data_IF_258900143020
#
_entry.id   IF_258900143020
#
_cell.length_a   1.000
_cell.length_b   1.000
_cell.length_c   1.000
_cell.angle_alpha   90.00
_cell.angle_beta   90.00
_cell.angle_gamma   90.00
#
_symmetry.space_group_name_H-M   'P 1'
#
loop_
_entity.id
_entity.type
_entity.pdbx_description
1 polymer ?
#
# COMPACT_ATOMS: atom_id res chain seq x y z
N UNK A 1 -30.08 26.88 12.33
CA UNK A 1 -29.08 27.78 11.82
C UNK A 1 -27.68 26.96 12.98
N UNK A 2 -28.31 27.32 14.76
CA UNK A 2 -26.74 26.79 15.24
C UNK A 2 -26.08 25.23 15.14
N UNK A 3 -27.52 24.64 15.11
CA UNK A 3 -26.85 23.23 14.46
C UNK A 3 -26.08 22.94 13.39
N UNK A 4 -26.68 23.67 11.99
CA UNK A 4 -25.79 23.65 10.52
C UNK A 4 -24.56 24.03 10.69
N UNK A 5 -24.54 25.37 11.74
CA UNK A 5 -23.36 26.02 11.91
C UNK A 5 -22.02 24.95 12.61
N UNK A 6 -22.85 24.08 13.59
CA UNK A 6 -21.95 23.58 14.48
C UNK A 6 -21.43 22.68 13.24
N UNK A 7 -22.29 22.06 12.61
CA UNK A 7 -22.35 20.64 11.94
C UNK A 7 -20.87 21.45 11.11
N UNK A 8 -21.33 22.49 9.83
CA UNK A 8 -20.32 23.16 9.18
C UNK A 8 -18.77 23.32 9.67
N UNK A 9 -18.53 23.52 10.77
CA UNK A 9 -17.45 23.76 11.58
C UNK A 9 -16.65 22.61 11.87
N UNK A 10 -17.46 21.29 12.56
CA UNK A 10 -16.67 20.33 12.32
C UNK A 10 -16.41 19.58 11.25
N UNK A 11 -16.92 19.66 9.92
CA UNK A 11 -16.82 19.48 8.79
C UNK A 11 -15.82 20.06 8.25
N UNK A 12 -15.05 21.19 8.45
CA UNK A 12 -13.84 22.40 8.63
C UNK A 12 -12.52 21.58 9.28
N UNK A 13 -13.04 21.26 10.50
CA UNK A 13 -12.52 20.38 10.99
C UNK A 13 -11.46 19.15 10.43
N UNK A 14 -12.42 18.68 10.31
CA UNK A 14 -12.54 17.20 9.99
C UNK A 14 -11.64 17.18 8.01
N UNK A 15 -11.98 18.40 7.11
CA UNK A 15 -11.37 18.89 6.14
C UNK A 15 -9.38 19.26 6.76
N UNK A 16 -9.55 19.89 7.59
CA UNK A 16 -8.26 20.08 7.95
C UNK A 16 -7.48 19.01 8.24
N UNK A 17 -7.93 17.79 9.21
CA UNK A 17 -7.68 16.85 9.52
C UNK A 17 -7.10 15.86 8.29
N UNK A 18 -8.08 15.79 7.40
CA UNK A 18 -7.68 14.87 6.00
C UNK A 18 -6.31 15.71 5.08
N UNK A 19 -6.00 16.64 5.34
CA UNK A 19 -5.43 17.69 4.38
C UNK A 19 -3.95 17.63 4.99
N UNK A 20 -3.99 17.08 6.68
CA UNK A 20 -2.68 16.89 7.36
C UNK A 20 -2.40 15.50 7.38
N UNK A 21 -3.06 14.50 7.35
CA UNK A 21 -3.18 13.14 6.53
C UNK A 21 -2.95 12.74 5.52
N UNK A 22 -3.00 13.79 4.05
CA UNK A 22 -2.48 13.46 3.00
C UNK A 22 -1.09 13.90 3.09
N UNK A 23 -0.99 14.85 3.68
CA UNK A 23 0.60 15.83 3.94
C UNK A 23 1.65 14.48 4.25
N UNK A 24 1.24 13.86 5.28
CA UNK A 24 1.63 12.59 5.81
C UNK A 24 2.14 11.53 5.14
N UNK A 25 1.03 11.21 4.10
CA UNK A 25 1.30 10.28 3.35
C UNK A 25 1.66 10.26 2.26
N UNK A 26 1.69 11.71 1.63
CA UNK A 26 2.84 11.96 0.75
C UNK A 26 4.56 11.97 1.58
N UNK A 27 4.84 12.43 2.50
CA UNK A 27 5.76 12.30 3.27
C UNK A 27 6.52 10.84 3.16
N UNK A 28 5.30 9.91 3.47
CA UNK A 28 5.72 8.57 4.18
C UNK A 28 6.08 7.82 2.40
N UNK A 29 5.43 8.09 1.61
CA UNK A 29 5.61 7.76 -0.21
C UNK A 29 6.93 8.04 -0.44
N UNK A 30 7.25 9.44 -0.34
CA UNK A 30 8.76 9.73 -0.69
C UNK A 30 9.56 8.84 0.54
N UNK A 31 9.43 9.10 1.64
CA UNK A 31 10.27 7.67 2.18
C UNK A 31 10.77 6.88 1.90
N UNK A 32 9.51 6.48 1.37
CA UNK A 32 9.17 4.80 0.94
C UNK A 32 10.32 4.60 -0.32
N UNK A 33 10.27 5.51 -1.09
CA UNK A 33 10.92 5.46 -2.49
C UNK A 33 12.86 5.55 -2.09
N UNK A 34 12.76 6.24 -0.89
CA UNK A 34 14.48 7.13 -0.63
C UNK A 34 15.11 5.50 -0.06
N UNK A 35 13.84 4.45 1.04
CA UNK A 35 14.41 3.72 1.23
C UNK A 35 14.63 2.12 0.66
N UNK A 36 13.77 2.22 -0.61
CA UNK A 36 13.65 1.43 -1.70
C UNK A 36 15.27 1.41 -2.73
N UNK A 37 14.94 3.03 -2.79
CA UNK A 37 16.78 2.99 -3.56
C UNK A 37 17.90 2.71 -2.77
N UNK A 38 17.79 2.81 -1.52
CA UNK A 38 18.79 2.31 -0.54
C UNK A 38 19.08 0.96 -0.63
N UNK A 39 17.83 0.11 -0.48
CA UNK A 39 17.78 -1.44 -0.29
C UNK A 39 18.35 -1.58 -1.70
N UNK A 40 17.94 -1.22 -3.37
CA UNK A 40 18.35 -1.45 -4.50
C UNK A 40 20.02 -1.45 -4.20
N UNK A 41 20.31 -0.76 -3.72
CA UNK A 41 22.05 -0.14 -3.61
C UNK A 41 22.78 -1.54 -2.99
N UNK A 42 21.96 -1.82 -1.94
CA UNK A 42 22.67 -2.24 -0.67
C UNK A 42 22.47 -3.81 -0.97
N UNK A 43 21.37 -4.25 -2.08
CA UNK A 43 20.81 -5.34 -2.54
C UNK A 43 21.88 -5.57 -3.93
N UNK A 44 22.50 -4.77 -4.31
CA UNK A 44 23.20 -4.96 -5.53
C UNK A 44 25.05 -5.11 -4.93
N UNK A 45 25.37 -4.64 -4.09
CA UNK A 45 26.66 -4.82 -3.32
C UNK A 45 26.65 -6.24 -3.09
N UNK A 46 25.62 -6.12 -2.21
CA UNK A 46 25.29 -8.17 -1.72
C UNK A 46 25.42 -9.19 -2.81
N UNK A 47 24.88 -9.12 -3.68
CA UNK A 47 25.04 -9.53 -5.29
C UNK A 47 26.37 -9.68 -5.57
N UNK A 48 26.58 -8.50 -5.93
CA UNK A 48 28.36 -8.17 -6.27
C UNK A 48 29.54 -9.42 -5.54
N UNK A 49 29.25 -9.10 -4.16
CA UNK A 49 30.32 -9.71 -3.00
C UNK A 49 30.05 -11.33 -3.38
N UNK A 50 28.63 -11.70 -3.47
CA UNK A 50 28.46 -13.22 -3.33
C UNK A 50 28.83 -13.76 -4.72
N UNK A 51 29.00 -13.26 -5.93
CA UNK A 51 28.87 -13.49 -6.90
C UNK A 51 30.98 -13.77 -7.08
N UNK A 52 31.37 -12.94 -6.64
CA UNK A 52 32.72 -12.96 -6.30
C UNK A 52 33.11 -14.50 -5.39
N UNK A 53 32.64 -13.77 -4.06
CA UNK A 53 32.87 -15.24 -3.17
C UNK A 53 32.53 -17.04 -3.84
N UNK A 54 31.50 -17.12 -4.59
CA UNK A 54 30.98 -18.06 -5.00
C UNK A 54 32.10 -18.53 -6.66
N UNK A 55 32.72 -17.65 -7.52
CA UNK A 55 33.65 -17.65 -8.13
C UNK A 55 35.42 -17.85 -7.89
N UNK A 56 35.40 -17.48 -6.83
CA UNK A 56 36.60 -18.20 -5.61
C UNK A 56 36.58 -19.49 -5.33
N UNK A 57 35.52 -20.08 -4.91
CA UNK A 57 34.89 -20.93 -3.87
C UNK A 57 34.71 -22.22 -5.61
N UNK A 58 34.65 -22.00 -6.49
CA UNK A 58 34.33 -22.52 -7.76
C UNK A 58 36.04 -22.68 -7.79
N UNK A 59 36.90 -22.14 -8.45
CA UNK A 59 37.93 -22.11 -8.56
C UNK A 59 39.52 -22.90 -7.67
N UNK A 60 38.74 -22.61 -6.09
CA UNK A 60 39.29 -23.50 -5.18
C UNK A 60 39.35 -24.94 -5.41
N UNK A 61 37.90 -25.37 -5.89
CA UNK A 61 37.33 -26.67 -6.34
C UNK A 61 37.99 -27.10 -7.05
N UNK A 62 39.02 -26.65 -7.63
CA UNK A 62 39.83 -26.84 -9.01
C UNK A 62 41.03 -27.71 -8.23
N UNK A 63 41.46 -27.12 -7.11
CA UNK A 63 42.57 -28.03 -6.31
C UNK A 63 42.41 -29.74 -5.57
N UNK A 64 40.23 -29.93 -6.10
CA UNK A 64 40.10 -30.98 -5.62
C UNK A 64 40.99 -31.82 -7.08
N UNK A 65 40.90 -31.44 -8.30
CA UNK A 65 40.95 -32.16 -9.34
C UNK A 65 42.40 -32.87 -9.30
N UNK A 66 43.54 -31.63 -8.48
CA UNK A 66 44.88 -32.08 -8.54
C UNK A 66 45.13 -33.33 -7.26
N UNK A 67 44.31 -32.97 -6.83
CA UNK A 67 43.82 -34.57 -5.28
C UNK A 67 44.09 -36.12 -6.30
N UNK A 68 42.91 -36.17 -7.57
CA UNK A 68 42.80 -36.93 -8.43
C UNK A 68 43.62 -37.61 -9.22
N UNK A 69 44.68 -36.23 -9.45
CA UNK A 69 45.91 -36.81 -10.27
C UNK A 69 47.04 -37.36 -9.27
N UNK A 70 47.10 -36.85 -8.46
CA UNK A 70 47.47 -37.71 -7.56
C UNK A 70 47.81 -38.81 -7.10
N UNK A 71 46.28 -38.79 -6.70
CA UNK A 71 45.57 -40.77 -6.77
C UNK A 71 45.88 -41.72 -8.19
N UNK A 72 45.52 -41.17 -8.72
CA UNK A 72 46.15 -41.71 -9.87
C UNK A 72 47.67 -42.39 -10.28
N UNK A 73 48.31 -41.33 -10.02
CA UNK A 73 49.79 -41.44 -9.87
C UNK A 73 49.96 -42.26 -8.57
N UNK A 74 49.85 -42.50 -7.95
CA UNK A 74 49.77 -43.29 -6.57
C UNK A 74 49.36 -44.73 -7.21
N UNK A 75 48.24 -44.68 -7.53
CA UNK A 75 47.54 -45.79 -8.39
C UNK A 75 48.90 -46.35 -9.23
N UNK A 76 49.22 -45.47 -10.14
CA UNK A 76 50.25 -46.85 -11.05
C UNK A 76 51.61 -46.89 -10.48
N UNK A 77 52.16 -46.43 -9.13
CA UNK A 77 53.28 -46.50 -8.22
C UNK A 77 52.66 -47.99 -8.00
N UNK A 78 51.64 -48.31 -7.03
CA UNK A 78 50.77 -48.89 -6.07
C UNK A 78 50.62 -50.55 -7.40
N UNK A 79 50.58 -50.16 -8.31
CA UNK A 79 50.57 -51.59 -9.48
C UNK A 79 51.61 -51.89 -10.30
N UNK A 80 52.52 -50.71 -10.29
CA UNK A 80 53.66 -51.37 -10.67
C UNK A 80 54.46 -51.96 -9.38
N UNK A 81 54.49 -51.34 -8.19
CA UNK A 81 54.86 -52.02 -6.84
C UNK A 81 54.20 -53.39 -6.42
N UNK A 82 53.08 -53.59 -6.90
CA UNK A 82 52.47 -55.32 -7.22
C UNK A 82 53.18 -55.99 -7.58
N UNK A 83 52.95 -55.23 -9.27
CA UNK A 83 53.95 -56.23 -10.47
C UNK A 83 55.14 -56.61 -9.87
N UNK A 84 56.10 -56.14 -9.36
CA UNK A 84 57.56 -55.99 -8.82
C UNK A 84 57.84 -57.16 -8.05
N UNK A 85 56.71 -57.38 -6.91
CA UNK A 85 56.34 -57.97 -5.80
C UNK A 85 55.65 -58.99 -6.21
N UNK A 86 54.73 -59.15 -7.35
CA UNK A 86 54.93 -60.76 -7.96
C UNK A 86 55.91 -61.18 -8.55
N UNK A 87 56.63 -60.39 -9.10
CA UNK A 87 58.06 -60.94 -10.18
C UNK A 87 59.04 -61.65 -9.15
N UNK A 88 59.20 -60.60 -8.14
CA UNK A 88 59.80 -61.27 -6.96
C UNK A 88 59.93 -62.54 -5.88
N UNK A 89 58.17 -62.57 -5.96
CA UNK A 89 57.57 -64.11 -5.36
C UNK A 89 57.71 -65.44 -6.45
N UNK A 90 58.14 -65.03 -7.53
CA UNK A 90 57.85 -66.01 -8.41
C UNK A 90 59.71 -66.61 -8.70
N UNK A 91 60.20 -65.26 -8.17
CA UNK A 91 61.92 -65.81 -8.37
C UNK A 91 62.30 -66.40 -7.13
N UNK A 92 61.40 -66.28 -6.40
CA UNK A 92 61.70 -66.34 -4.91
C UNK A 92 61.55 -67.82 -4.24
N UNK A 93 60.46 -68.70 -5.13
CA UNK A 93 59.61 -69.36 -5.37
C UNK A 93 60.67 -70.79 -6.33
N UNK A 94 61.19 -69.85 -7.77
CA UNK A 94 62.39 -70.76 -8.38
C UNK A 94 63.91 -70.80 -7.26
N UNK A 95 64.28 -70.19 -6.66
CA UNK A 95 65.12 -70.28 -5.53
C UNK A 95 64.86 -71.57 -4.61
N UNK A 96 63.75 -71.74 -5.25
CA UNK A 96 62.99 -73.04 -3.82
C UNK A 96 63.88 -72.83 -2.57
N UNK A 97 64.46 -73.69 -1.60
CA UNK A 97 64.69 -73.57 -0.02
C UNK A 97 65.54 -72.60 0.07
N UNK A 98 66.46 -71.61 -0.80
CA UNK A 98 67.07 -70.34 -0.70
C UNK A 98 66.12 -68.92 -0.67
N UNK A 99 65.17 -69.19 -1.50
CA UNK A 99 64.60 -68.02 -1.48
C UNK A 99 63.28 -67.87 -0.74
N UNK A 100 63.04 -68.91 0.36
CA UNK A 100 61.77 -68.82 1.76
C UNK A 100 61.64 -67.43 1.95
N UNK A 101 62.22 -67.00 2.89
CA UNK A 101 62.79 -65.97 2.88
C UNK A 101 62.27 -64.89 2.14
N UNK A 102 62.47 -64.09 0.84
CA UNK A 102 62.26 -63.43 -0.14
C UNK A 102 61.02 -63.44 -0.38
N UNK A 103 60.53 -64.89 -0.29
CA UNK A 103 59.13 -64.99 -0.58
C UNK A 103 57.84 -64.49 0.13
N UNK A 104 58.41 -64.43 1.38
CA UNK A 104 57.61 -63.96 2.72
C UNK A 104 57.32 -62.30 2.33
N UNK A 105 58.86 -61.93 2.07
CA UNK A 105 58.98 -60.00 2.18
C UNK A 105 57.78 -59.90 1.08
N UNK A 106 58.28 -60.51 -0.16
CA UNK A 106 57.73 -60.41 -1.50
C UNK A 106 56.01 -60.29 -1.35
N UNK A 107 55.57 -61.55 -0.75
CA UNK A 107 53.92 -61.50 -0.33
C UNK A 107 53.45 -60.47 0.14
N UNK A 108 54.29 -60.09 1.69
CA UNK A 108 54.20 -58.69 2.35
C UNK A 108 53.56 -57.34 1.80
N UNK A 109 54.80 -57.44 0.66
CA UNK A 109 54.93 -56.02 -0.33
C UNK A 109 54.02 -56.19 -1.67
N UNK A 110 53.60 -56.99 -2.03
CA UNK A 110 52.51 -57.32 -2.40
C UNK A 110 50.85 -57.16 -2.18
N UNK A 111 50.65 -57.69 -0.87
CA UNK A 111 49.72 -57.25 0.35
C UNK A 111 49.52 -55.89 0.77
N UNK A 112 50.53 -55.15 0.93
CA UNK A 112 50.71 -53.86 1.09
C UNK A 112 50.26 -52.99 -0.27
N UNK A 113 50.59 -53.31 -1.05
CA UNK A 113 50.34 -52.21 -2.51
C UNK A 113 48.69 -52.93 -2.99
N UNK A 114 48.14 -54.27 -2.49
CA UNK A 114 46.55 -54.65 -2.27
C UNK A 114 45.73 -53.11 -1.29
N UNK A 115 46.17 -53.08 -0.52
CA UNK A 115 45.65 -52.42 0.80
C UNK A 115 46.12 -51.16 0.35
N UNK A 116 47.17 -50.36 -0.24
CA UNK A 116 47.05 -49.11 -1.27
C UNK A 116 46.30 -48.65 -1.96
N UNK A 117 45.90 -49.80 -2.91
CA UNK A 117 45.01 -49.92 -4.06
C UNK A 117 43.61 -49.27 -3.42
N UNK A 118 43.61 -50.50 -2.83
CA UNK A 118 42.12 -50.08 -1.84
C UNK A 118 41.61 -48.77 -1.19
N UNK A 119 42.84 -48.33 -0.92
CA UNK A 119 42.88 -46.85 -0.15
C UNK A 119 42.80 -45.81 -1.14
N UNK A 120 43.52 -45.89 -1.95
CA UNK A 120 43.22 -45.00 -3.22
C UNK A 120 42.00 -45.28 -3.58
N UNK A 121 40.99 -46.51 -4.14
CA UNK A 121 40.12 -46.57 -4.38
C UNK A 121 38.97 -45.83 -3.64
N UNK A 122 38.88 -45.97 -2.13
CA UNK A 122 38.57 -44.43 -1.39
C UNK A 122 38.42 -43.55 -1.88
N UNK A 123 39.85 -42.99 -1.82
CA UNK A 123 40.47 -41.67 -2.07
C UNK A 123 38.95 -41.34 -3.24
N UNK A 124 39.42 -41.96 -4.47
CA UNK A 124 38.62 -41.36 -5.97
C UNK A 124 37.02 -41.63 -5.78
N UNK A 125 36.60 -42.51 -4.71
CA UNK A 125 34.88 -42.36 -4.05
C UNK A 125 34.42 -41.02 -3.44
N UNK A 126 35.85 -40.49 -2.26
CA UNK A 126 35.78 -39.38 -1.93
C UNK A 126 35.14 -38.18 -2.65
N UNK A 127 36.33 -37.87 -3.50
CA UNK A 127 36.66 -36.70 -4.47
C UNK A 127 35.66 -37.16 -5.01
N UNK A 128 35.29 -37.85 -5.91
CA UNK A 128 34.09 -37.70 -6.69
C UNK A 128 32.78 -37.36 -5.94
N UNK A 129 32.55 -37.80 -5.00
CA UNK A 129 31.22 -36.95 -3.54
C UNK A 129 31.80 -35.76 -3.51
N UNK A 130 32.52 -35.63 -3.11
CA UNK A 130 33.17 -33.98 -2.72
C UNK A 130 32.56 -32.98 -4.35
N UNK A 131 33.04 -33.85 -5.21
CA UNK A 131 32.65 -33.28 -6.89
C UNK A 131 31.47 -32.61 -7.02
N UNK A 132 30.62 -34.14 -6.48
CA UNK A 132 29.21 -34.25 -6.85
C UNK A 132 28.88 -32.88 -5.98
N UNK A 133 28.48 -32.33 -4.80
CA UNK A 133 28.34 -31.80 -3.72
C UNK A 133 28.63 -30.22 -3.92
N UNK A 134 29.98 -30.17 -4.21
CA UNK A 134 30.21 -28.87 -5.08
C UNK A 134 29.61 -28.36 -6.19
N UNK A 135 29.07 -29.52 -7.49
CA UNK A 135 28.68 -28.82 -8.26
C UNK A 135 27.09 -28.47 -7.69
N UNK A 136 27.04 -29.17 -7.48
CA UNK A 136 25.18 -28.96 -6.81
C UNK A 136 25.22 -27.22 -5.62
N UNK A 137 26.03 -27.49 -5.00
CA UNK A 137 25.92 -26.29 -4.41
C UNK A 137 26.74 -24.91 -5.00
N UNK A 138 27.25 -24.83 -6.72
CA UNK A 138 28.01 -24.09 -7.07
C UNK A 138 25.91 -23.54 -7.82
N UNK A 139 25.64 -24.69 -8.42
CA UNK A 139 24.04 -24.35 -8.92
C UNK A 139 23.20 -23.86 -8.04
N UNK A 140 22.99 -24.09 -6.89
CA UNK A 140 22.30 -23.64 -5.59
C UNK A 140 22.38 -22.16 -5.52
N UNK A 141 23.75 -21.76 -5.64
CA UNK A 141 24.41 -20.53 -5.21
C UNK A 141 23.90 -19.65 -6.41
N UNK A 142 24.39 -20.16 -7.76
CA UNK A 142 23.76 -19.58 -8.69
C UNK A 142 22.12 -19.43 -8.92
N UNK A 143 21.55 -20.76 -8.39
CA UNK A 143 19.98 -20.11 -8.24
C UNK A 143 19.93 -18.71 -7.37
N UNK A 144 20.07 -18.68 -6.29
CA UNK A 144 20.20 -17.69 -5.38
C UNK A 144 20.63 -16.58 -5.94
N UNK A 145 21.23 -16.50 -6.73
CA UNK A 145 21.54 -15.36 -7.38
C UNK A 145 20.78 -14.68 -8.39
N UNK A 146 20.24 -15.44 -9.33
CA UNK A 146 19.36 -15.30 -10.17
C UNK A 146 18.09 -14.41 -9.69
N UNK A 147 17.66 -15.09 -8.48
CA UNK A 147 16.59 -15.00 -7.31
C UNK A 147 16.77 -13.46 -7.08
N UNK A 148 18.08 -12.69 -6.71
CA UNK A 148 18.39 -11.74 -6.37
C UNK A 148 18.15 -10.82 -7.46
N UNK A 149 18.85 -10.91 -8.66
CA UNK A 149 18.73 -10.05 -9.32
C UNK A 149 17.36 -9.80 -10.29
N UNK A 150 16.62 -10.63 -10.24
CA UNK A 150 15.35 -10.69 -10.98
C UNK A 150 14.40 -10.62 -10.41
N UNK A 151 14.22 -11.26 -9.11
CA UNK A 151 12.56 -11.77 -8.04
C UNK A 151 13.10 -10.28 -7.04
N UNK A 152 14.23 -10.01 -6.93
CA UNK A 152 13.94 -9.01 -5.40
C UNK A 152 13.89 -7.51 -6.18
N UNK A 153 15.09 -7.59 -7.57
CA UNK A 153 14.78 -6.32 -7.97
C UNK A 153 13.05 -5.69 -8.56
N UNK A 154 12.34 -7.07 -9.15
CA UNK A 154 11.10 -6.98 -9.42
C UNK A 154 9.86 -6.71 -8.15
N UNK A 155 10.20 -6.57 -7.09
CA UNK A 155 9.97 -6.61 -5.55
C UNK A 155 10.01 -4.72 -5.60
N UNK A 156 11.26 -4.62 -6.05
CA UNK A 156 11.45 -3.29 -5.82
C UNK A 156 10.89 -2.47 -6.63
N UNK A 157 10.80 -2.66 -7.96
CA UNK A 157 10.20 -2.22 -9.39
C UNK A 157 8.50 -1.80 -8.64
N UNK A 158 7.68 -2.82 -8.11
CA UNK A 158 6.80 -2.51 -7.52
C UNK A 158 6.58 -1.73 -5.86
N UNK A 159 7.22 -1.95 -5.22
CA UNK A 159 7.48 -1.14 -4.28
C UNK A 159 7.66 0.44 -4.79
N UNK A 160 8.20 0.71 -6.07
CA UNK A 160 8.43 1.86 -6.40
C UNK A 160 7.11 2.56 -6.96
N UNK A 161 6.37 1.72 -7.59
CA UNK A 161 5.34 2.08 -8.12
C UNK A 161 3.94 2.07 -7.27
N UNK A 162 3.90 1.63 -6.19
CA UNK A 162 3.15 1.67 -5.06
C UNK A 162 3.14 2.87 -4.27
N UNK A 163 5.02 3.59 -4.34
CA UNK A 163 4.81 4.84 -3.88
C UNK A 163 4.60 5.67 -4.77
N UNK A 164 4.62 5.53 -5.86
CA UNK A 164 3.80 6.56 -7.08
C UNK A 164 2.52 6.91 -6.71
N UNK A 165 1.62 5.80 -6.42
CA UNK A 165 0.21 5.34 -6.67
C UNK A 165 -0.41 6.36 -4.89
N UNK A 166 0.70 6.04 -4.13
CA UNK A 166 0.27 6.77 -2.33
C UNK A 166 0.22 8.25 -3.20
N UNK A 167 1.48 8.79 -3.58
CA UNK A 167 1.89 9.74 -3.87
C UNK A 167 0.60 10.72 -5.00
N UNK A 168 -0.04 10.11 -5.49
CA UNK A 168 -1.24 10.28 -6.69
C UNK A 168 -2.28 10.24 -5.46
N UNK A 169 -2.58 9.23 -4.69
CA UNK A 169 -3.86 9.39 -3.61
C UNK A 169 -3.76 10.40 -2.62
N UNK A 170 -2.17 10.73 -2.28
CA UNK A 170 -2.06 11.83 -1.57
C UNK A 170 -3.02 13.07 -1.87
N UNK A 171 -2.74 13.35 -3.04
CA UNK A 171 -2.66 14.30 -3.84
C UNK A 171 -4.40 14.70 -4.84
N UNK A 172 -4.73 13.54 -4.75
CA UNK A 172 -6.38 13.23 -4.76
C UNK A 172 -7.18 13.65 -3.60
N UNK A 173 -6.71 13.17 -2.17
CA UNK A 173 -7.33 12.77 -1.03
C UNK A 173 -7.28 14.45 -0.83
N UNK A 174 -6.01 14.98 -0.86
CA UNK A 174 -5.78 16.32 -0.93
C UNK A 174 -6.46 17.69 -1.81
N UNK A 175 -6.99 17.26 -2.97
CA UNK A 175 -7.82 18.05 -3.63
C UNK A 175 -9.23 18.03 -2.69
N UNK A 176 -9.81 16.35 -2.74
CA UNK A 176 -11.34 16.50 -2.05
C UNK A 176 -11.32 17.20 -0.45
N UNK A 177 -10.58 17.36 0.12
CA UNK A 177 -10.35 17.63 1.52
C UNK A 177 -10.74 19.87 0.93
N UNK A 178 -9.79 20.31 0.02
CA UNK A 178 -9.86 21.83 -0.75
C UNK A 178 -11.54 21.51 -1.10
N UNK A 179 -11.99 20.95 -1.50
CA UNK A 179 -13.63 20.81 -2.22
C UNK A 179 -14.28 20.78 -1.07
N UNK A 180 -14.17 20.30 -0.08
CA UNK A 180 -15.06 20.12 1.02
C UNK A 180 -15.08 21.35 2.27
N UNK A 181 -13.85 21.76 1.75
CA UNK A 181 -13.66 23.20 2.71
C UNK A 181 -14.47 24.36 1.78
N UNK A 182 -14.31 24.47 0.72
CA UNK A 182 -15.12 24.88 -0.35
C UNK A 182 -16.84 25.11 -0.05
N UNK A 183 -16.78 23.98 -0.03
CA UNK A 183 -18.50 23.77 0.26
C UNK A 183 -18.82 23.76 1.25
N UNK A 184 -18.23 23.68 2.54
CA UNK A 184 -18.83 24.01 4.02
C UNK A 184 -18.66 25.43 4.52
N UNK A 185 -17.79 26.35 3.47
CA UNK A 185 -17.64 27.56 3.52
C UNK A 185 -19.29 28.43 2.39
N UNK A 186 -19.41 27.70 1.84
CA UNK A 186 -20.70 28.16 0.91
C UNK A 186 -21.99 28.01 1.82
N UNK A 187 -22.06 26.73 2.49
CA UNK A 187 -23.47 26.46 3.39
C UNK A 187 -23.30 27.47 4.27
N UNK A 188 -22.19 27.91 5.18
CA UNK A 188 -22.16 28.75 6.10
C UNK A 188 -22.35 30.23 5.60
N UNK A 189 -22.61 30.70 3.95
CA UNK A 189 -22.75 31.60 3.20
C UNK A 189 -24.39 31.92 3.45
N UNK A 190 -25.26 30.65 2.68
CA UNK A 190 -26.75 30.21 2.70
C UNK A 190 -27.13 29.95 4.37
N UNK A 191 -26.49 29.53 5.02
CA UNK A 191 -27.42 29.63 6.48
C UNK A 191 -26.96 31.47 6.56
N UNK A 192 -26.16 32.02 6.41
CA UNK A 192 -26.45 33.79 6.75
C UNK A 192 -27.71 34.33 6.06
N UNK A 193 -27.72 33.72 4.34
CA UNK A 193 -28.83 34.37 3.47
C UNK A 193 -29.88 34.08 3.86
N UNK A 194 -30.36 32.67 4.86
CA UNK A 194 -31.53 32.30 5.31
C UNK A 194 -31.91 32.80 6.26
N UNK A 195 -30.67 33.02 7.77
CA UNK A 195 -31.41 34.35 8.74
C UNK A 195 -31.83 35.35 8.28
N UNK A 196 -31.16 36.35 7.39
CA UNK A 196 -31.73 37.54 6.90
C UNK A 196 -32.91 37.50 6.08
N UNK A 197 -33.41 36.25 5.82
CA UNK A 197 -34.22 36.31 4.95
C UNK A 197 -35.84 35.89 6.19
N UNK A 198 -35.44 35.10 7.26
CA UNK A 198 -36.09 34.83 8.16
C UNK A 198 -36.31 36.39 8.95
N UNK A 199 -35.71 36.97 8.60
CA UNK A 199 -35.98 38.22 9.60
C UNK A 199 -36.79 39.38 9.13
N UNK A 200 -36.62 39.17 7.83
CA UNK A 200 -37.35 40.14 6.79
C UNK A 200 -38.64 39.49 6.73
N UNK A 201 -39.10 38.04 6.61
CA UNK A 201 -40.42 37.39 7.11
C UNK A 201 -41.15 37.86 8.17
N UNK A 202 -40.05 37.97 9.62
CA UNK A 202 -40.84 38.34 11.16
C UNK A 202 -41.24 39.80 10.91
N UNK A 203 -40.62 40.53 10.11
CA UNK A 203 -40.70 41.84 9.93
C UNK A 203 -41.46 42.36 9.32
N UNK A 204 -42.22 41.47 7.97
CA UNK A 204 -43.12 41.86 7.63
C UNK A 204 -44.72 41.46 7.77
N UNK A 205 -44.65 40.17 8.60
CA UNK A 205 -45.26 39.30 9.20
C UNK A 205 -45.81 40.72 10.48
N UNK A 206 -45.06 41.49 11.31
CA UNK A 206 -45.53 42.27 11.97
C UNK A 206 -46.30 43.08 11.28
N UNK A 207 -45.67 43.72 10.32
CA UNK A 207 -46.49 44.88 9.24
C UNK A 207 -47.74 44.34 9.31
N UNK A 208 -47.81 43.33 8.47
CA UNK A 208 -49.19 43.07 8.17
C UNK A 208 -50.50 42.84 9.59
N UNK A 209 -49.94 42.41 10.70
CA UNK A 209 -50.68 42.60 11.79
C UNK A 209 -50.89 44.17 12.35
N UNK A 210 -49.90 44.84 12.21
CA UNK A 210 -50.27 46.60 12.41
C UNK A 210 -51.53 46.86 11.21
N UNK A 211 -51.38 46.60 9.82
CA UNK A 211 -52.16 46.90 8.83
C UNK A 211 -53.15 45.81 9.09
N UNK A 212 -53.56 45.00 9.67
CA UNK A 212 -54.57 44.34 9.55
C UNK A 212 -55.53 45.15 10.75
N UNK A 213 -54.77 45.35 12.09
CA UNK A 213 -55.43 46.31 13.27
C UNK A 213 -56.13 47.36 12.49
N UNK A 214 -55.54 48.18 11.45
CA UNK A 214 -55.78 49.37 11.18
C UNK A 214 -57.16 49.11 10.46
N UNK A 215 -57.36 48.38 9.50
CA UNK A 215 -58.46 47.97 8.73
C UNK A 215 -59.38 47.70 9.75
N UNK A 216 -59.15 46.38 10.49
CA UNK A 216 -60.39 46.42 11.77
C UNK A 216 -61.21 47.48 12.16
N UNK A 217 -60.06 48.88 12.73
CA UNK A 217 -60.84 49.72 13.37
C UNK A 217 -61.27 50.91 12.18
N UNK A 218 -60.92 51.07 11.27
CA UNK A 218 -61.49 51.38 9.98
C UNK A 218 -62.92 50.85 9.55
N UNK A 219 -62.99 49.31 9.43
CA UNK A 219 -64.35 48.77 9.81
C UNK A 219 -65.45 49.13 10.61
N UNK A 220 -64.89 48.69 11.81
CA UNK A 220 -65.61 49.29 12.78
C UNK A 220 -66.52 51.06 12.65
N UNK A 221 -65.01 51.75 12.45
CA UNK A 221 -66.34 53.23 11.95
C UNK A 221 -66.73 53.22 10.93
N UNK A 222 -66.51 52.37 9.58
CA UNK A 222 -67.38 52.69 9.14
C UNK A 222 -68.47 51.90 9.28
N UNK A 223 -68.74 51.19 10.27
CA UNK A 223 -70.34 50.56 10.42
C UNK A 223 -70.66 51.56 11.48
N UNK A 224 -70.41 52.31 11.90
CA UNK A 224 -70.96 53.60 12.91
C UNK A 224 -71.26 54.69 11.90
N UNK A 225 -70.49 54.83 11.09
CA UNK A 225 -71.16 56.08 9.94
C UNK A 225 -72.50 55.09 8.98
N UNK A 226 -72.35 54.02 8.96
CA UNK A 226 -73.53 53.28 8.23
C UNK A 226 -74.34 53.48 9.08
N UNK A 227 -74.57 52.99 10.21
CA UNK A 227 -75.56 53.34 11.19
C UNK A 227 -76.21 54.74 11.40
N UNK A 228 -75.55 55.81 11.37
CA UNK A 228 -75.58 57.35 11.49
C UNK A 228 -76.57 57.77 9.67
N UNK A 229 -76.06 56.82 8.83
CA UNK A 229 -76.66 57.38 7.89
C UNK A 229 -77.94 56.50 7.36
N UNK A 230 -77.99 55.10 8.12
CA UNK A 230 -79.07 54.39 8.29
C UNK A 230 -80.14 55.27 8.87
N UNK A 231 -79.95 55.43 9.72
CA UNK A 231 -80.88 56.80 10.82
C UNK A 231 -81.53 57.68 10.15
N UNK A 232 -80.70 58.42 8.82
CA UNK A 232 -81.29 59.66 8.40
C UNK A 232 -81.47 59.45 7.45
N UNK A 233 -81.80 58.63 6.43
CA UNK A 233 -82.62 57.85 5.42
C UNK A 233 -83.77 57.47 6.23
N UNK A 234 -83.72 56.61 6.98
CA UNK A 234 -85.08 56.64 7.68
C UNK A 234 -86.31 57.96 8.40
N UNK A 235 -85.21 58.68 9.00
CA UNK A 235 -85.95 60.43 8.55
C UNK A 235 -86.16 60.97 7.72
N UNK A 236 -85.50 60.87 6.31
CA UNK A 236 -85.77 61.37 5.16
C UNK A 236 -86.99 60.33 4.79
N UNK A 237 -87.21 59.41 4.79
CA UNK A 237 -88.37 58.70 4.24
C UNK A 237 -89.48 59.27 5.59
N UNK A 238 -89.16 59.45 6.65
CA UNK A 238 -90.55 59.57 7.45
C UNK A 238 -90.86 61.40 7.17
N UNK A 239 -89.95 62.01 6.71
CA UNK A 239 -90.08 63.74 6.19
C UNK A 239 -90.98 63.39 4.81
N UNK A 240 -90.80 62.68 4.24
CA UNK A 240 -91.29 62.23 2.46
C UNK A 240 -92.44 61.89 2.52
N UNK A 241 -92.85 61.23 3.84
CA UNK A 241 -94.30 60.46 4.23
C UNK A 241 -94.92 61.56 4.62
N UNK A 242 -94.61 62.48 5.32
CA UNK A 242 -95.66 63.98 5.87
C UNK A 242 -95.37 64.68 4.79
N UNK A 243 -94.84 65.12 3.73
CA UNK A 243 -94.61 65.91 2.73
C UNK A 243 -95.68 65.40 1.85
N UNK A 244 -95.53 63.55 1.52
CA UNK A 244 -96.65 63.52 0.75
C UNK A 244 -97.78 63.95 1.71
N UNK A 245 -97.80 63.39 2.43
CA UNK A 245 -99.70 63.89 3.74
C UNK A 245 -100.16 65.25 2.96
N UNK A 246 -99.29 65.87 3.18
CA UNK A 246 -99.15 67.96 3.69
C UNK A 246 -99.81 67.69 1.92
N UNK A 247 -99.01 67.45 0.19
CA UNK A 247 -99.83 68.06 -0.60
C UNK A 247 -100.80 67.19 -0.96
N UNK A 248 -101.03 65.74 -0.43
CA UNK A 248 -102.14 65.45 -0.51
C UNK A 248 -103.14 66.41 0.14
N UNK A 249 -103.26 67.45 1.10
CA UNK A 249 -104.08 67.73 1.58
C UNK A 249 -104.22 69.21 0.72
N UNK A 250 -103.59 69.69 -0.18
CA UNK A 250 -103.72 70.69 -1.25
C UNK A 250 -104.27 70.48 -2.36
N UNK A 251 -104.20 69.10 -3.08
CA UNK A 251 -104.26 68.11 -4.28
C UNK A 251 -106.16 68.37 -4.33
N UNK A 252 -107.33 68.32 -3.03
CA UNK A 252 -108.41 68.46 -3.16
C UNK A 252 -108.99 70.60 -3.25
N UNK A 253 -108.76 70.63 -4.25
CA UNK A 253 -109.41 71.84 -4.41
C UNK A 253 -109.43 71.67 -5.61
#
# INVERSE_FOLDING_TARGET
MQEISSATANLLDKAQNVKVFSTEMKKRAVRMKDEVAQSINSSQEIYAQRQEEISRAIEASKSVEEIQIIAETIREMTDQTSLLALNAAIEASRAGEQGRGFAVVANEVKKLAEQCSSAISNIDSVVNRIRVVFNQLSSSSQKVLDYISTGVTSQFELLLQTGAEYERDAESISNLSIEVDGCANSVTHYMKDIGNVIEAVAQMSLQTLNSAEQISTNLSAITLTMEETNGSMERQNDLSVQLKKSVGQFTFS
#
